data_IF_724376695394
#
_entry.id   IF_724376695394
#
_cell.length_a   1.000
_cell.length_b   1.000
_cell.length_c   1.000
_cell.angle_alpha   90.00
_cell.angle_beta   90.00
_cell.angle_gamma   90.00
#
_symmetry.space_group_name_H-M   'P 1'
#
loop_
_entity.id
_entity.type
_entity.pdbx_description
1 polymer ?
#
# COMPACT_ATOMS: atom_id res chain seq x y z
N UNK A 1 -2.05 17.13 11.28
CA UNK A 1 -3.01 16.88 9.62
C UNK A 1 -2.70 15.34 9.82
N UNK A 2 -4.22 14.79 9.22
CA UNK A 2 -4.17 13.26 8.39
C UNK A 2 -4.87 13.54 7.50
N UNK A 3 -4.58 12.26 6.77
CA UNK A 3 -4.80 12.72 5.26
C UNK A 3 -5.41 10.92 5.21
N UNK A 4 -6.65 11.23 4.69
CA UNK A 4 -7.45 9.60 3.92
C UNK A 4 -7.53 9.37 2.32
N UNK A 5 -6.77 9.00 2.21
CA UNK A 5 -6.76 8.46 0.51
C UNK A 5 -7.21 7.35 -0.24
N UNK A 6 -8.45 7.23 -0.96
CA UNK A 6 -9.13 6.15 -1.44
C UNK A 6 -8.00 5.83 -3.12
N UNK A 7 -7.53 4.69 -3.19
CA UNK A 7 -6.68 4.91 -4.27
C UNK A 7 -7.36 3.98 -5.65
N UNK A 8 -8.83 5.03 -6.45
CA UNK A 8 -9.27 4.63 -7.10
C UNK A 8 -8.95 4.93 -8.65
N UNK A 9 -9.24 3.99 -9.58
CA UNK A 9 -8.94 4.69 -11.08
C UNK A 9 -8.21 3.91 -11.79
N UNK A 10 -7.50 2.81 -10.73
CA UNK A 10 -6.34 2.04 -11.66
C UNK A 10 -6.82 0.97 -12.99
N UNK A 11 -7.94 0.54 -12.65
CA UNK A 11 -9.07 -0.23 -13.68
C UNK A 11 -8.82 0.83 -15.17
N UNK A 12 -9.38 1.95 -14.62
CA UNK A 12 -10.25 2.68 -15.66
C UNK A 12 -8.66 3.00 -16.45
N UNK A 13 -7.97 3.65 -15.71
CA UNK A 13 -6.99 4.15 -16.14
C UNK A 13 -5.94 2.81 -17.22
N UNK A 14 -5.99 1.85 -16.79
CA UNK A 14 -5.18 0.71 -17.67
C UNK A 14 -6.21 0.61 -18.84
N UNK A 15 -7.69 1.14 -19.05
CA UNK A 15 -8.71 0.32 -20.17
C UNK A 15 -8.47 1.06 -21.11
N UNK A 16 -8.61 2.87 -20.30
CA UNK A 16 -7.63 4.09 -21.39
C UNK A 16 -6.39 3.78 -22.26
N UNK A 17 -5.56 2.97 -21.89
CA UNK A 17 -4.40 2.67 -22.30
C UNK A 17 -4.44 1.34 -23.22
N UNK A 18 -5.71 0.50 -23.06
CA UNK A 18 -5.99 -0.61 -23.78
C UNK A 18 -4.96 -1.66 -23.07
N UNK A 19 -4.92 -0.77 -21.72
CA UNK A 19 -4.27 -2.14 -21.30
C UNK A 19 -4.67 -3.28 -20.00
N UNK A 20 -4.35 -4.27 -19.57
CA UNK A 20 -4.46 -4.95 -18.59
C UNK A 20 -5.27 -4.33 -17.46
N UNK A 21 -6.05 -4.75 -16.73
CA UNK A 21 -6.28 -4.17 -15.13
C UNK A 21 -4.74 -3.94 -14.48
N UNK A 22 -3.54 -5.33 -14.29
CA UNK A 22 -2.96 -5.48 -13.56
C UNK A 22 -1.95 -3.86 -13.67
N UNK A 23 -2.10 -3.51 -14.94
CA UNK A 23 -0.79 -2.49 -15.51
C UNK A 23 -1.55 -1.19 -14.45
N UNK A 24 -2.77 -0.90 -14.20
CA UNK A 24 -3.11 0.02 -14.15
C UNK A 24 -3.14 -0.33 -12.17
N UNK A 25 -3.34 -1.39 -12.09
CA UNK A 25 -2.44 -1.35 -10.06
C UNK A 25 -0.96 -1.43 -10.13
N UNK A 26 0.08 -1.65 -11.06
CA UNK A 26 1.31 -1.49 -10.96
C UNK A 26 1.80 -0.05 -11.00
N UNK A 27 0.78 0.91 -12.54
CA UNK A 27 1.55 2.04 -12.06
C UNK A 27 0.71 3.28 -10.78
N UNK A 28 -0.46 2.33 -10.39
CA UNK A 28 -1.18 2.83 -8.79
C UNK A 28 -0.22 2.40 -7.97
N UNK A 29 0.47 1.61 -7.35
CA UNK A 29 1.35 1.46 -6.40
C UNK A 29 2.80 2.31 -6.75
N UNK A 30 3.07 2.79 -7.88
CA UNK A 30 4.58 3.78 -8.19
C UNK A 30 3.62 4.86 -7.78
N UNK A 31 2.70 5.67 -8.17
CA UNK A 31 1.96 6.71 -7.71
C UNK A 31 2.62 6.56 -6.20
N UNK A 32 2.37 6.06 -4.99
CA UNK A 32 2.12 6.17 -3.83
C UNK A 32 3.56 6.24 -3.81
N UNK A 33 4.51 5.76 -3.88
CA UNK A 33 5.75 6.38 -3.65
C UNK A 33 6.08 7.75 -3.77
N UNK A 34 5.41 8.41 -4.87
CA UNK A 34 5.50 9.50 -5.40
C UNK A 34 4.83 10.55 -3.77
N UNK A 35 3.46 9.89 -3.96
CA UNK A 35 3.01 10.60 -2.71
C UNK A 35 3.65 10.70 -1.58
N UNK A 36 4.50 9.31 -1.52
CA UNK A 36 5.29 9.63 -0.07
C UNK A 36 5.89 11.15 -0.15
N UNK A 37 6.98 11.30 -1.04
CA UNK A 37 7.61 12.77 -1.07
C UNK A 37 6.85 13.66 -1.04
N UNK A 38 5.57 13.89 -1.82
CA UNK A 38 4.82 14.97 -1.44
C UNK A 38 4.07 14.87 0.04
N UNK A 39 4.06 14.18 0.72
CA UNK A 39 3.29 14.01 2.39
C UNK A 39 4.62 14.49 3.01
N UNK A 40 6.37 14.29 2.61
CA UNK A 40 7.30 14.99 3.29
C UNK A 40 7.46 16.36 2.69
N UNK A 41 7.34 16.95 1.29
CA UNK A 41 7.52 18.14 1.55
C UNK A 41 6.19 19.13 1.93
N UNK A 42 5.60 18.42 2.00
CA UNK A 42 4.53 19.13 2.91
C UNK A 42 4.31 18.90 4.04
N UNK A 43 5.07 18.61 4.88
CA UNK A 43 4.85 17.74 6.51
C UNK A 43 3.77 17.10 6.81
N UNK A 44 2.82 15.99 6.02
CA UNK A 44 2.02 15.44 6.65
C UNK A 44 2.56 13.76 7.17
N UNK A 45 2.02 14.29 8.65
CA UNK A 45 3.18 13.26 9.48
C UNK A 45 2.38 11.94 9.79
N UNK A 46 0.67 12.10 9.14
CA UNK A 46 -0.01 10.89 8.73
C UNK A 46 -0.82 10.79 7.96
N UNK A 47 -0.66 9.73 6.87
CA UNK A 47 -1.58 8.97 6.18
C UNK A 47 -2.00 7.96 6.20
N UNK A 48 -3.76 7.82 5.06
CA UNK A 48 -4.36 6.44 5.40
C UNK A 48 -4.76 6.38 4.05
N UNK A 49 -4.13 5.10 3.03
CA UNK A 49 -4.36 4.79 1.89
C UNK A 49 -5.33 3.29 2.13
N UNK A 50 -6.47 3.90 1.54
CA UNK A 50 -7.59 2.62 1.19
C UNK A 50 -7.19 1.47 -0.25
N UNK A 51 -6.55 0.35 0.37
CA UNK A 51 -5.97 -0.21 -0.60
C UNK A 51 -6.58 -1.20 -1.37
N UNK A 52 -7.28 -1.95 -0.33
CA UNK A 52 -8.41 -3.23 -0.32
C UNK A 52 -9.27 -3.45 0.59
N UNK A 53 -10.62 -3.21 -0.46
CA UNK A 53 -11.90 -3.56 0.12
C UNK A 53 -12.10 -5.33 0.29
N UNK A 54 -13.43 -5.53 1.69
CA UNK A 54 -13.50 -6.96 1.47
C UNK A 54 -14.78 -7.04 -0.05
N UNK A 55 -14.96 -5.90 -0.34
CA UNK A 55 -15.99 -6.29 -1.75
C UNK A 55 -14.84 -6.88 -2.83
N UNK A 56 -13.88 -5.89 -2.15
CA UNK A 56 -12.63 -6.19 -3.79
C UNK A 56 -12.24 -7.73 -3.82
N UNK A 57 -12.92 -9.18 -3.06
CA UNK A 57 -12.58 -10.37 -3.11
C UNK A 57 -13.68 -10.46 -3.90
N UNK A 58 -14.78 -9.73 -4.35
CA UNK A 58 -15.71 -10.31 -5.56
C UNK A 58 -15.32 -9.53 -6.95
N UNK A 59 -14.02 -9.74 -7.10
CA UNK A 59 -13.06 -9.71 -8.52
C UNK A 59 -12.92 -11.06 -8.80
N UNK A 60 -12.55 -11.07 -10.28
CA UNK A 60 -11.98 -12.58 -10.75
C UNK A 60 -10.76 -12.81 -10.03
N UNK A 61 -10.26 -14.23 -9.79
CA UNK A 61 -9.52 -14.80 -8.94
C UNK A 61 -8.16 -14.34 -9.66
N UNK A 62 -7.88 -14.26 -10.44
CA UNK A 62 -6.50 -13.98 -11.64
C UNK A 62 -6.50 -12.41 -10.72
N UNK A 63 -7.41 -11.58 -10.53
CA UNK A 63 -7.11 -10.07 -10.19
C UNK A 63 -6.94 -10.38 -8.85
N UNK A 64 -7.41 -10.73 -7.75
CA UNK A 64 -7.08 -11.02 -6.58
C UNK A 64 -6.23 -11.67 -6.44
N UNK A 65 -5.43 -12.54 -7.01
CA UNK A 65 -4.10 -13.04 -6.86
C UNK A 65 -2.91 -12.25 -7.53
N UNK A 66 -3.37 -11.30 -8.12
CA UNK A 66 -2.56 -10.33 -8.80
C UNK A 66 -2.21 -8.81 -7.81
N UNK A 67 -2.80 -9.02 -7.33
CA UNK A 67 -3.47 -7.73 -6.45
C UNK A 67 -2.53 -7.93 -5.25
N UNK A 68 -2.74 -9.62 -4.08
CA UNK A 68 -1.67 -10.45 -3.46
C UNK A 68 -0.14 -10.23 -3.51
N UNK A 69 0.03 -10.75 -4.93
CA UNK A 69 1.10 -11.20 -5.04
C UNK A 69 1.99 -8.94 -5.67
N UNK A 70 1.28 -8.07 -5.51
CA UNK A 70 0.99 -6.76 -5.47
C UNK A 70 2.08 -6.38 -4.53
N UNK A 71 1.01 -6.49 -3.36
CA UNK A 71 1.17 -6.06 -1.83
C UNK A 71 2.23 -6.65 -1.29
N UNK A 72 2.56 -8.35 -1.66
CA UNK A 72 3.86 -8.61 -1.11
C UNK A 72 5.22 -7.96 -1.96
N UNK A 73 5.21 -8.09 -2.89
CA UNK A 73 6.50 -6.95 -3.49
C UNK A 73 6.13 -5.95 -2.93
N UNK A 74 5.43 -5.14 -2.86
CA UNK A 74 5.47 -3.73 -2.35
C UNK A 74 6.10 -3.55 -1.53
N UNK A 75 5.09 -4.29 -0.16
CA UNK A 75 5.33 -4.30 1.20
C UNK A 75 6.62 -4.68 1.90
N UNK A 76 7.66 -5.87 0.93
CA UNK A 76 9.19 -6.49 0.71
C UNK A 76 9.44 -5.05 0.24
N UNK A 77 9.57 -4.29 -0.94
CA UNK A 77 10.21 -3.29 -0.91
C UNK A 77 10.30 -2.21 0.04
N UNK A 78 9.73 -1.90 0.41
CA UNK A 78 9.18 -0.48 1.33
C UNK A 78 10.48 -0.74 2.64
N UNK A 79 11.02 -2.00 3.24
CA UNK A 79 12.07 -2.14 3.86
C UNK A 79 13.39 -1.90 3.63
N UNK A 80 13.53 -1.92 2.25
CA UNK A 80 14.50 -1.68 1.47
C UNK A 80 14.69 -0.10 1.11
N UNK A 81 13.60 0.49 1.10
CA UNK A 81 13.43 2.17 1.37
C UNK A 81 14.08 3.15 2.54
N UNK A 82 15.58 3.13 2.04
CA UNK A 82 15.93 4.33 3.09
C UNK A 82 15.29 5.07 3.46
N UNK A 83 14.35 5.87 3.20
CA UNK A 83 13.77 7.20 3.36
C UNK A 83 12.46 6.81 4.67
N UNK A 84 12.25 5.38 4.58
CA UNK A 84 11.29 5.04 5.56
C UNK A 84 12.03 4.94 6.93
N UNK A 85 13.57 4.29 6.75
CA UNK A 85 14.48 4.35 8.03
C UNK A 85 15.01 5.71 8.22
N UNK A 86 15.33 6.35 7.33
CA UNK A 86 15.86 7.78 7.73
C UNK A 86 14.54 8.35 8.41
N UNK A 87 13.44 8.66 7.54
CA UNK A 87 12.18 9.35 8.27
C UNK A 87 12.06 8.75 9.28
N UNK A 88 11.97 7.72 10.08
CA UNK A 88 11.30 6.85 11.07
C UNK A 88 9.79 7.05 10.88
N UNK A 89 9.37 6.46 9.60
CA UNK A 89 8.26 6.21 9.31
C UNK A 89 7.43 5.23 9.98
N UNK A 90 6.18 5.06 10.78
CA UNK A 90 5.27 3.95 11.20
C UNK A 90 4.63 3.18 10.39
N UNK A 91 4.84 2.12 10.17
CA UNK A 91 3.75 1.20 9.08
C UNK A 91 2.68 0.73 9.86
N UNK A 92 1.60 0.71 9.53
CA UNK A 92 -0.03 0.14 10.18
C UNK A 92 -0.35 -0.34 9.03
N UNK A 93 -1.05 -1.70 9.32
CA UNK A 93 -2.05 -2.43 8.29
C UNK A 93 -3.54 -2.15 8.97
N UNK A 94 -4.53 -2.06 8.41
CA UNK A 94 -5.87 -1.51 9.45
C UNK A 94 -6.71 -2.90 8.45
N UNK A 95 -7.64 -3.71 9.21
CA UNK A 95 -8.79 -4.28 8.43
C UNK A 95 -8.48 -5.69 8.85
N UNK A 96 -9.49 -7.12 7.92
CA UNK A 96 -9.47 -8.24 8.13
C UNK A 96 -8.44 -8.50 7.75
N UNK A 97 -7.48 -9.67 8.58
CA UNK A 97 -6.13 -10.17 7.71
C UNK A 97 -6.65 -11.72 7.79
N UNK A 98 -7.17 -11.75 8.34
CA UNK A 98 -7.39 -13.45 8.03
C UNK A 98 -7.94 -14.28 6.65
N UNK A 99 -8.30 -13.24 5.96
CA UNK A 99 -8.91 -13.57 4.74
C UNK A 99 -7.65 -13.80 3.62
N UNK A 100 -6.72 -12.81 4.02
CA UNK A 100 -5.24 -12.74 3.04
C UNK A 100 -4.40 -13.90 3.17
N UNK A 101 -3.20 -14.40 2.66
CA UNK A 101 -2.72 -15.48 2.57
C UNK A 101 -2.03 -15.20 3.87
N UNK A 102 -1.44 -16.55 4.09
CA UNK A 102 -0.65 -16.39 5.58
C UNK A 102 0.86 -15.75 5.12
N UNK A 103 1.48 -15.85 3.77
CA UNK A 103 2.81 -15.31 3.50
C UNK A 103 2.14 -13.63 3.87
N UNK A 104 1.71 -13.12 3.19
CA UNK A 104 1.76 -11.39 3.67
C UNK A 104 0.85 -11.33 4.49
N UNK A 105 -0.11 -11.42 5.41
CA UNK A 105 -0.25 -11.70 6.54
C UNK A 105 1.38 -11.54 7.60
N UNK A 106 2.69 -12.39 7.67
CA UNK A 106 3.70 -12.60 7.85
C UNK A 106 4.82 -10.99 7.27
N UNK A 107 4.87 -11.07 6.26
CA UNK A 107 4.99 -10.07 5.70
C UNK A 107 4.56 -8.55 6.90
N UNK A 108 3.40 -8.13 6.67
CA UNK A 108 2.39 -7.33 7.20
C UNK A 108 3.31 -6.87 8.86
N UNK A 109 3.09 -8.25 9.40
CA UNK A 109 3.25 -8.07 10.85
C UNK A 109 4.96 -7.68 10.98
N UNK A 110 5.70 -8.57 10.28
CA UNK A 110 7.01 -8.05 10.20
C UNK A 110 7.08 -6.50 9.85
N UNK A 111 6.47 -5.30 9.06
CA UNK A 111 6.65 -4.53 8.91
C UNK A 111 6.13 -3.55 9.83
N UNK A 112 5.07 -3.83 10.48
CA UNK A 112 5.04 -2.88 11.73
C UNK A 112 5.81 -3.33 12.85
N UNK A 113 5.92 -4.87 13.18
CA UNK A 113 7.31 -4.67 14.21
C UNK A 113 8.53 -3.98 13.96
N UNK A 114 9.06 -3.91 12.60
CA UNK A 114 10.27 -3.53 12.01
C UNK A 114 10.04 -1.66 12.36
N UNK A 115 9.47 -1.28 12.73
CA UNK A 115 8.60 0.26 12.64
C UNK A 115 7.86 0.35 14.17
N UNK A 116 7.44 -0.23 14.79
CA UNK A 116 7.14 -0.03 15.89
C UNK A 116 7.41 1.60 16.59
N UNK A 117 8.62 1.74 16.37
CA UNK A 117 9.24 2.65 17.39
C UNK A 117 9.97 3.81 16.97
N UNK A 118 9.00 3.63 15.54
CA UNK A 118 8.82 5.06 14.29
C UNK A 118 7.65 5.84 14.78
N UNK A 119 8.22 7.33 14.60
CA UNK A 119 7.56 8.22 15.33
C UNK A 119 7.37 9.65 14.21
N UNK A 120 7.75 9.98 13.46
CA UNK A 120 8.25 11.02 12.48
C UNK A 120 6.99 11.37 11.64
N UNK A 121 6.59 10.07 11.23
CA UNK A 121 5.72 9.72 10.09
C UNK A 121 5.23 8.67 10.30
N UNK A 122 3.49 8.58 9.86
CA UNK A 122 2.97 7.31 9.86
C UNK A 122 1.88 7.16 8.79
N UNK A 123 2.10 6.05 7.97
CA UNK A 123 1.39 5.21 7.14
C UNK A 123 0.45 4.40 7.42
N UNK A 124 -1.03 4.51 7.24
CA UNK A 124 -1.60 3.28 7.97
C UNK A 124 -1.88 2.73 6.08
N UNK A 125 -2.23 1.35 6.01
CA UNK A 125 -2.73 1.09 5.12
C UNK A 125 -4.11 -0.22 5.26
N UNK A 126 -5.10 0.92 4.78
CA UNK A 126 -6.55 -0.26 5.13
C UNK A 126 -7.03 -1.12 4.13
#
# INVERSE_FOLDING_TARGET
MHVGIILDGNRRFAKKLSQEPWKGHESGAKNVEELFNWCEELKIKQITLYCFSIENFNRSEKEVKFLMNLFKKEFQRMLKNEKIKKNKVKIKFIGEREKLDKELQEIMKAREAKTKNYNNYQINFA
#
